data_IF_103246634856
#
_entry.id   IF_103246634856
#
_cell.length_a   1.000
_cell.length_b   1.000
_cell.length_c   1.000
_cell.angle_alpha   90.00
_cell.angle_beta   90.00
_cell.angle_gamma   90.00
#
_symmetry.space_group_name_H-M   'P 1'
#
loop_
_entity.id
_entity.type
_entity.pdbx_description
1 polymer ?
#
# COMPACT_ATOMS: atom_id res chain seq x y z
N UNK A 1 10.20 16.42 -5.00
CA UNK A 1 9.63 15.34 -5.71
C UNK A 1 10.23 15.41 -7.19
N UNK A 2 10.64 14.94 -7.82
CA UNK A 2 11.99 15.19 -8.87
C UNK A 2 11.26 14.93 -10.15
N UNK A 3 10.39 15.80 -11.10
CA UNK A 3 9.90 15.65 -12.28
C UNK A 3 10.57 14.54 -13.10
N UNK A 4 9.83 13.34 -13.75
CA UNK A 4 10.16 12.85 -14.57
C UNK A 4 10.56 13.06 -15.98
N UNK A 5 11.78 12.73 -16.66
CA UNK A 5 12.12 12.97 -17.83
C UNK A 5 11.50 12.51 -18.83
N UNK A 6 10.76 12.83 -19.85
CA UNK A 6 10.35 12.11 -21.25
C UNK A 6 11.89 11.72 -21.86
N UNK A 7 11.03 10.21 -22.14
CA UNK A 7 12.24 9.40 -22.37
C UNK A 7 12.26 9.63 -24.20
N UNK A 8 11.45 10.95 -24.81
CA UNK A 8 11.52 11.04 -26.53
C UNK A 8 12.42 12.26 -26.88
N UNK A 9 12.39 13.61 -25.72
CA UNK A 9 13.01 14.53 -25.82
C UNK A 9 14.15 14.87 -24.57
N UNK A 10 14.29 13.61 -23.60
CA UNK A 10 14.93 14.12 -22.29
C UNK A 10 14.66 15.34 -21.86
N UNK A 11 13.42 15.93 -22.12
CA UNK A 11 12.95 17.18 -21.01
C UNK A 11 12.32 16.90 -20.03
N UNK A 12 12.59 17.66 -18.57
CA UNK A 12 11.80 17.18 -17.34
C UNK A 12 9.94 17.40 -17.72
N UNK A 13 9.52 17.02 -17.11
CA UNK A 13 8.17 17.18 -17.78
C UNK A 13 7.42 18.09 -16.52
N UNK A 14 6.18 19.19 -16.86
CA UNK A 14 5.66 19.81 -15.78
C UNK A 14 4.59 19.11 -15.17
N UNK A 15 4.12 19.21 -13.99
CA UNK A 15 3.16 18.76 -13.21
C UNK A 15 1.85 19.81 -14.03
N UNK A 16 0.65 18.52 -14.01
CA UNK A 16 -0.65 19.23 -14.59
C UNK A 16 -1.48 18.38 -14.11
N UNK A 17 -2.92 18.71 -14.18
CA UNK A 17 -4.15 18.25 -14.08
C UNK A 17 -4.64 17.01 -15.15
N UNK A 18 -5.77 15.90 -14.61
CA UNK A 18 -6.40 15.68 -16.19
C UNK A 18 -7.56 16.93 -16.89
N UNK A 19 -7.94 17.74 -16.35
CA UNK A 19 -8.74 18.32 -17.05
C UNK A 19 -7.80 19.34 -18.38
N UNK A 20 -6.84 19.33 -18.33
CA UNK A 20 -5.70 19.52 -19.24
C UNK A 20 -5.60 18.43 -19.79
N UNK A 21 -4.97 16.88 -19.83
CA UNK A 21 -4.79 16.42 -20.95
C UNK A 21 -6.58 15.38 -20.67
N UNK A 22 -7.02 15.20 -20.35
CA UNK A 22 -9.27 15.10 -20.44
C UNK A 22 -9.76 15.87 -20.58
N UNK A 23 -10.04 16.81 -21.43
CA UNK A 23 -10.85 17.95 -21.23
C UNK A 23 -12.20 17.74 -20.73
N UNK A 24 -13.28 16.79 -21.51
CA UNK A 24 -14.03 15.59 -21.29
C UNK A 24 -14.22 14.65 -20.58
N UNK A 25 -13.65 14.36 -19.58
CA UNK A 25 -13.46 13.42 -18.49
C UNK A 25 -13.40 14.22 -17.22
N UNK A 26 -14.68 14.78 -16.40
CA UNK A 26 -14.70 15.37 -15.82
C UNK A 26 -14.21 14.50 -14.12
N UNK A 27 -14.35 13.47 -14.14
CA UNK A 27 -13.69 12.49 -13.28
C UNK A 27 -11.86 12.30 -12.60
N UNK A 28 -11.53 12.51 -14.16
CA UNK A 28 -10.20 12.55 -14.05
C UNK A 28 -9.64 14.47 -14.07
N UNK A 29 -10.72 15.16 -13.89
CA UNK A 29 -10.14 16.46 -13.75
C UNK A 29 -8.82 17.17 -13.28
N UNK A 30 -9.44 16.51 -11.76
CA UNK A 30 -8.56 16.68 -10.89
C UNK A 30 -7.02 15.84 -10.44
N UNK A 31 -6.70 15.04 -11.26
CA UNK A 31 -5.91 13.80 -11.04
C UNK A 31 -4.27 14.28 -11.27
N UNK A 32 -3.68 14.47 -10.70
CA UNK A 32 -2.24 15.04 -10.81
C UNK A 32 -1.89 14.12 -12.21
N UNK A 33 -1.48 14.83 -13.46
CA UNK A 33 -0.53 14.05 -14.52
C UNK A 33 0.85 14.87 -14.28
N UNK A 34 1.78 14.19 -15.28
CA UNK A 34 2.89 14.73 -15.67
C UNK A 34 2.88 14.70 -16.86
N UNK A 35 3.20 16.29 -17.76
CA UNK A 35 2.95 16.11 -18.95
C UNK A 35 4.53 16.98 -19.66
N UNK A 36 4.75 16.42 -21.04
CA UNK A 36 6.09 17.05 -21.36
C UNK A 36 6.11 17.96 -22.33
N UNK A 37 6.52 19.01 -22.15
CA UNK A 37 6.31 20.75 -22.80
C UNK A 37 6.37 20.53 -24.54
N UNK A 38 7.66 19.47 -24.65
CA UNK A 38 8.34 19.51 -25.93
C UNK A 38 7.69 18.66 -27.11
N UNK A 39 7.13 17.46 -26.10
CA UNK A 39 6.16 16.62 -26.86
C UNK A 39 4.78 16.27 -26.65
N UNK A 40 4.01 16.70 -27.37
CA UNK A 40 2.63 17.59 -26.51
C UNK A 40 1.80 16.32 -26.05
N UNK A 41 1.55 15.06 -26.67
CA UNK A 41 1.17 13.94 -26.53
C UNK A 41 1.77 13.03 -25.41
N UNK A 42 2.65 13.71 -25.19
CA UNK A 42 3.42 12.76 -23.73
C UNK A 42 3.48 13.20 -22.57
N UNK A 43 2.85 11.83 -21.72
CA UNK A 43 2.28 12.22 -20.26
C UNK A 43 2.30 11.22 -19.66
N UNK A 44 2.32 11.13 -17.91
CA UNK A 44 2.21 9.60 -17.23
C UNK A 44 1.12 10.43 -16.02
N UNK A 45 0.74 9.30 -15.73
CA UNK A 45 -0.56 9.67 -14.37
C UNK A 45 -0.19 9.16 -13.13
N UNK A 46 -0.09 10.02 -11.89
CA UNK A 46 0.31 9.82 -10.87
C UNK A 46 -0.33 8.58 -9.73
N UNK A 47 0.56 7.69 -8.63
CA UNK A 47 -0.64 7.56 -7.59
C UNK A 47 -1.33 7.75 -7.20
N UNK A 48 -2.25 7.23 -6.76
CA UNK A 48 -3.79 8.38 -6.32
C UNK A 48 -2.91 9.03 -5.04
N UNK A 49 -4.11 9.92 -4.63
CA UNK A 49 -3.53 10.81 -3.44
C UNK A 49 -1.83 11.04 -3.27
N UNK A 50 -1.57 10.67 -4.44
CA UNK A 50 0.23 11.73 -4.45
C UNK A 50 0.20 12.06 -6.10
N UNK A 51 1.62 13.20 -5.93
CA UNK A 51 2.15 13.52 -7.69
C UNK A 51 3.16 12.51 -7.64
N UNK A 52 3.38 11.18 -7.28
CA UNK A 52 4.62 10.26 -7.79
C UNK A 52 3.71 10.00 -8.98
N UNK A 53 4.88 9.87 -10.02
CA UNK A 53 4.63 9.36 -11.16
C UNK A 53 4.34 7.66 -11.44
N UNK A 54 3.45 6.85 -12.16
CA UNK A 54 3.40 5.94 -12.51
C UNK A 54 4.61 5.31 -13.46
N UNK A 55 5.13 5.73 -14.16
CA UNK A 55 6.74 5.86 -14.66
C UNK A 55 6.79 6.99 -15.64
N UNK A 56 7.47 6.78 -16.68
CA UNK A 56 7.87 7.70 -17.73
C UNK A 56 6.75 8.44 -18.87
N UNK A 57 6.57 9.93 -18.67
CA UNK A 57 5.70 10.22 -20.04
C UNK A 57 5.93 9.43 -21.14
N UNK A 58 4.80 9.08 -21.63
CA UNK A 58 4.83 8.66 -23.11
C UNK A 58 4.03 8.86 -24.04
N UNK A 59 4.04 8.66 -25.30
CA UNK A 59 3.24 9.45 -26.58
C UNK A 59 2.07 8.36 -26.53
N UNK A 60 1.22 8.58 -27.62
CA UNK A 60 0.17 7.53 -27.71
C UNK A 60 0.57 6.17 -27.81
N UNK A 61 1.42 5.57 -28.41
CA UNK A 61 1.48 4.92 -29.37
C UNK A 61 2.60 3.90 -28.13
N UNK A 62 3.23 4.63 -27.03
CA UNK A 62 3.99 4.07 -26.10
C UNK A 62 3.08 3.49 -24.81
N UNK A 63 1.53 4.14 -24.66
CA UNK A 63 0.74 4.47 -23.61
C UNK A 63 0.29 2.79 -24.01
N UNK A 64 -0.31 2.93 -25.58
CA UNK A 64 -0.76 1.70 -25.92
C UNK A 64 -0.15 0.76 -26.07
N UNK A 65 0.77 0.32 -26.47
CA UNK A 65 1.79 -0.96 -26.31
C UNK A 65 2.13 -1.16 -24.51
N UNK A 66 2.71 -0.68 -23.82
CA UNK A 66 2.56 -0.54 -22.26
C UNK A 66 1.28 -1.34 -21.71
N UNK A 67 0.04 -0.84 -21.96
CA UNK A 67 -1.19 -1.12 -21.54
C UNK A 67 -1.93 -2.49 -22.21
N UNK A 68 -1.27 -3.00 -23.75
CA UNK A 68 -1.52 -4.13 -24.13
C UNK A 68 -0.47 -5.22 -23.64
N UNK A 69 0.81 -4.78 -23.46
CA UNK A 69 1.95 -5.92 -22.28
C UNK A 69 1.47 -6.16 -21.31
N UNK A 70 0.76 -5.32 -20.62
CA UNK A 70 0.01 -5.35 -19.10
C UNK A 70 -0.83 -6.47 -19.28
N UNK A 71 -2.05 -6.01 -19.93
CA UNK A 71 -3.33 -6.84 -20.30
C UNK A 71 -3.39 -7.98 -20.83
N UNK A 72 -2.25 -8.54 -21.88
CA UNK A 72 -2.65 -9.44 -22.74
C UNK A 72 -0.93 -10.40 -22.63
N UNK A 73 -0.32 -10.02 -21.84
CA UNK A 73 1.08 -10.75 -21.80
C UNK A 73 1.27 -11.10 -19.85
N UNK A 74 1.26 -10.01 -19.47
CA UNK A 74 1.62 -10.41 -18.01
C UNK A 74 0.56 -10.39 -17.02
N UNK A 75 -0.56 -9.78 -17.02
CA UNK A 75 -1.23 -9.98 -16.56
C UNK A 75 -2.10 -11.41 -15.69
N UNK A 76 -2.44 -11.76 -17.45
CA UNK A 76 -2.96 -13.37 -17.34
C UNK A 76 -2.39 -14.08 -16.62
N UNK A 77 -0.91 -14.21 -16.92
CA UNK A 77 0.04 -15.23 -15.70
C UNK A 77 0.28 -15.18 -14.68
N UNK A 78 -0.09 -13.98 -14.13
CA UNK A 78 -0.18 -13.88 -12.55
C UNK A 78 -1.38 -13.89 -12.15
N UNK A 79 -2.55 -13.09 -12.66
CA UNK A 79 -4.44 -13.15 -11.73
C UNK A 79 -4.78 -14.51 -12.04
N UNK A 80 -4.01 -15.77 -13.15
CA UNK A 80 -4.74 -17.16 -13.27
C UNK A 80 -3.94 -18.30 -12.72
N UNK A 81 -2.82 -17.62 -12.00
CA UNK A 81 -2.10 -18.48 -11.43
C UNK A 81 -2.45 -19.78 -10.38
N UNK A 82 -3.40 -19.09 -9.75
CA UNK A 82 -4.07 -20.09 -9.09
C UNK A 82 -4.91 -21.18 -9.63
N UNK A 83 -5.30 -20.89 -10.91
CA UNK A 83 -6.20 -21.92 -12.04
C UNK A 83 -4.88 -22.88 -12.65
N UNK A 84 -3.75 -22.79 -12.70
CA UNK A 84 -2.57 -23.59 -13.54
C UNK A 84 -2.65 -24.67 -13.11
N UNK A 85 -3.28 -25.38 -12.21
CA UNK A 85 -2.84 -26.79 -11.61
C UNK A 85 -1.95 -26.92 -10.60
N UNK A 86 -1.24 -26.03 -10.28
CA UNK A 86 0.09 -26.10 -9.36
C UNK A 86 -0.01 -25.64 -8.46
N UNK A 87 -1.28 -25.55 -7.35
CA UNK A 87 -1.94 -25.40 -6.33
C UNK A 87 -3.26 -25.41 -5.99
N UNK A 88 -3.68 -26.09 -5.26
CA UNK A 88 -5.00 -26.06 -4.32
C UNK A 88 -5.11 -25.57 -3.46
N UNK A 89 -6.01 -24.15 -3.97
CA UNK A 89 -6.26 -23.16 -2.51
C UNK A 89 -7.58 -22.95 -1.83
N UNK A 90 -7.30 -23.22 -0.61
CA UNK A 90 -8.59 -23.83 0.31
C UNK A 90 -9.78 -22.42 0.59
N UNK A 91 -9.56 -21.37 -0.01
CA UNK A 91 -10.08 -19.84 0.16
C UNK A 91 -9.76 -19.02 -0.93
N UNK A 92 -10.26 -17.70 -0.85
CA UNK A 92 -10.25 -16.91 -1.63
C UNK A 92 -8.86 -15.70 -1.21
N UNK A 93 -8.59 -15.74 0.45
CA UNK A 93 -7.55 -15.64 0.71
C UNK A 93 -6.21 -16.19 -0.11
N UNK A 94 -6.23 -17.35 0.00
CA UNK A 94 -4.90 -18.65 -0.13
C UNK A 94 -4.89 -17.84 -2.09
N UNK A 95 -5.98 -17.60 -2.62
CA UNK A 95 -6.00 -17.15 -4.14
C UNK A 95 -5.28 -16.09 -4.02
N UNK A 96 -5.53 -15.24 -3.27
CA UNK A 96 -5.05 -13.75 -3.13
C UNK A 96 -3.33 -13.82 -2.67
N UNK A 97 -3.25 -14.70 -1.99
CA UNK A 97 -1.69 -14.58 -1.68
C UNK A 97 -0.98 -15.66 -2.46
N UNK A 98 -1.26 -16.60 -3.55
CA UNK A 98 -1.24 -17.29 -5.14
C UNK A 98 -0.64 -16.16 -6.11
N UNK A 99 -1.56 -15.65 -6.38
CA UNK A 99 -1.40 -14.20 -7.36
C UNK A 99 -0.21 -13.45 -6.87
N UNK A 100 -0.51 -13.00 -5.90
CA UNK A 100 0.36 -12.38 -5.56
C UNK A 100 2.04 -12.36 -5.90
N UNK A 101 2.16 -14.03 -5.08
CA UNK A 101 3.74 -14.39 -5.46
C UNK A 101 3.70 -14.85 -6.66
N UNK A 102 2.93 -15.03 -7.33
CA UNK A 102 2.77 -15.53 -9.12
C UNK A 102 3.02 -14.38 -9.52
N UNK A 103 3.03 -12.83 -9.10
CA UNK A 103 3.36 -11.36 -9.30
C UNK A 103 4.63 -11.05 -9.63
N UNK A 104 4.87 -11.38 -8.31
CA UNK A 104 6.87 -11.64 -7.93
C UNK A 104 7.33 -12.28 -9.05
N UNK A 105 7.20 -13.19 -9.56
CA UNK A 105 7.71 -14.69 -10.20
C UNK A 105 7.91 -14.24 -11.58
N UNK A 106 6.33 -13.52 -12.30
CA UNK A 106 6.52 -13.28 -13.65
C UNK A 106 7.06 -12.32 -13.69
N UNK A 107 7.39 -11.08 -13.26
CA UNK A 107 8.34 -9.96 -13.19
C UNK A 107 9.71 -10.58 -13.00
N UNK A 108 9.78 -11.46 -12.41
CA UNK A 108 11.68 -11.82 -12.09
C UNK A 108 12.03 -12.75 -13.38
N UNK A 109 10.90 -13.63 -14.35
CA UNK A 109 10.87 -14.01 -15.48
C UNK A 109 11.15 -13.16 -16.40
N UNK A 110 10.65 -11.80 -16.67
CA UNK A 110 10.44 -11.09 -17.39
C UNK A 110 11.96 -10.25 -17.30
N UNK A 111 12.17 -9.73 -15.97
CA UNK A 111 13.06 -8.88 -15.96
C UNK A 111 14.59 -10.02 -16.01
N UNK A 112 14.76 -11.36 -15.96
CA UNK A 112 15.49 -11.90 -16.37
C UNK A 112 15.80 -12.38 -18.12
N UNK A 113 14.51 -12.46 -18.63
CA UNK A 113 14.19 -12.74 -20.43
C UNK A 113 14.94 -11.31 -20.72
N UNK A 114 14.71 -10.08 -20.78
CA UNK A 114 15.25 -8.72 -20.90
C UNK A 114 16.86 -8.18 -20.50
N UNK A 115 17.45 -9.57 -19.48
CA UNK A 115 18.93 -8.96 -18.96
C UNK A 115 18.89 -7.43 -18.13
N UNK A 116 17.62 -7.46 -17.41
CA UNK A 116 16.89 -6.17 -16.28
C UNK A 116 17.15 -6.74 -15.30
N UNK A 117 17.85 -6.00 -14.27
CA UNK A 117 16.81 -6.23 -12.66
C UNK A 117 15.86 -6.11 -12.35
N UNK A 118 15.33 -6.52 -11.33
CA UNK A 118 14.06 -6.68 -10.68
C UNK A 118 13.47 -5.60 -10.78
N UNK A 119 13.82 -4.14 -9.85
CA UNK A 119 14.06 -3.13 -9.28
C UNK A 119 13.71 -2.09 -11.47
N UNK A 120 14.19 -2.44 -12.04
CA UNK A 120 14.69 -1.62 -13.61
C UNK A 120 13.31 -2.82 -14.24
N UNK A 121 12.68 -3.67 -13.93
CA UNK A 121 11.91 -4.48 -14.87
C UNK A 121 10.27 -4.08 -14.65
N UNK A 122 9.99 -2.82 -14.55
CA UNK A 122 8.59 -2.12 -14.52
C UNK A 122 8.45 -1.41 -15.75
N UNK A 123 6.89 -2.11 -16.39
CA UNK A 123 6.67 -1.50 -17.58
C UNK A 123 6.28 -0.49 -18.01
N UNK A 124 5.77 0.46 -17.38
CA UNK A 124 5.37 1.71 -17.16
C UNK A 124 7.18 2.32 -17.21
N UNK A 125 8.11 1.92 -17.27
CA UNK A 125 9.29 2.66 -17.57
C UNK A 125 9.74 2.16 -19.53
N UNK A 126 9.46 1.32 -19.61
CA UNK A 126 9.95 0.59 -21.18
C UNK A 126 9.99 1.67 -21.74
N UNK A 127 10.65 1.24 -23.05
CA UNK A 127 10.55 2.08 -24.49
C UNK A 127 9.81 0.58 -25.75
N UNK A 128 9.40 1.47 -26.53
CA UNK A 128 8.55 0.41 -27.53
C UNK A 128 9.54 -0.65 -27.56
N UNK A 129 10.66 -0.76 -27.44
CA UNK A 129 11.34 -2.00 -28.47
C UNK A 129 11.46 -2.83 -26.96
N UNK A 130 11.48 -2.36 -25.69
CA UNK A 130 11.54 -3.28 -24.55
C UNK A 130 9.81 -3.77 -24.54
N UNK A 131 8.97 -3.21 -25.08
CA UNK A 131 7.89 -3.78 -24.87
C UNK A 131 7.73 -5.16 -25.86
N UNK A 132 8.00 -4.71 -27.10
CA UNK A 132 8.50 -5.73 -28.48
C UNK A 132 9.14 -6.85 -28.02
N UNK A 133 10.13 -6.67 -27.17
CA UNK A 133 11.36 -7.51 -26.41
C UNK A 133 10.30 -8.94 -25.36
N UNK A 134 9.95 -7.81 -24.58
CA UNK A 134 9.08 -8.20 -23.61
C UNK A 134 7.78 -9.41 -23.87
N UNK A 135 7.53 -8.66 -25.23
CA UNK A 135 6.26 -9.82 -25.80
C UNK A 135 6.73 -10.79 -26.60
N UNK A 136 7.73 -10.90 -27.34
CA UNK A 136 8.69 -12.37 -27.58
C UNK A 136 8.99 -13.00 -26.55
N UNK A 137 9.29 -12.58 -25.05
CA UNK A 137 9.86 -13.12 -24.07
C UNK A 137 8.66 -13.85 -22.98
N UNK A 138 7.27 -13.45 -23.29
CA UNK A 138 6.10 -13.75 -22.91
C UNK A 138 5.21 -14.48 -23.66
N UNK A 139 5.81 -14.96 -24.79
CA UNK A 139 4.82 -15.06 -26.09
C UNK A 139 4.67 -16.86 -25.98
N UNK A 140 3.26 -17.21 -25.57
CA UNK A 140 3.30 -19.09 -25.55
C UNK A 140 3.95 -18.81 -24.34
N UNK A 141 4.15 -18.14 -23.45
CA UNK A 141 4.69 -18.84 -21.92
C UNK A 141 3.46 -19.32 -21.39
N UNK A 142 3.43 -19.89 -20.36
CA UNK A 142 1.98 -20.50 -18.93
C UNK A 142 2.67 -20.02 -17.69
N UNK A 143 2.28 -19.77 -16.74
CA UNK A 143 2.52 -19.46 -15.45
C UNK A 143 3.63 -21.27 -15.12
N UNK A 144 2.64 -22.00 -15.22
CA UNK A 144 3.79 -23.46 -15.33
C UNK A 144 5.00 -23.22 -15.38
N UNK A 145 5.59 -22.84 -16.46
CA UNK A 145 6.66 -22.31 -17.01
C UNK A 145 7.09 -21.95 -15.97
N UNK A 146 6.59 -20.24 -16.08
CA UNK A 146 7.32 -19.55 -15.06
C UNK A 146 7.50 -19.84 -13.52
N UNK A 147 6.91 -21.17 -13.37
CA UNK A 147 7.08 -21.13 -11.59
C UNK A 147 8.30 -22.34 -11.42
N UNK A 148 8.26 -23.17 -13.11
CA UNK A 148 9.48 -24.67 -13.11
C UNK A 148 10.75 -23.40 -13.33
N UNK A 149 10.67 -22.42 -14.24
CA UNK A 149 12.21 -21.51 -14.09
C UNK A 149 12.52 -21.01 -12.67
N UNK A 150 11.15 -20.42 -11.88
CA UNK A 150 11.74 -19.87 -10.59
C UNK A 150 12.18 -20.80 -9.41
N UNK A 151 11.89 -22.21 -9.82
CA UNK A 151 12.39 -23.62 -8.92
C UNK A 151 13.82 -23.84 -9.28
N UNK A 152 14.13 -24.11 -10.84
CA UNK A 152 15.67 -24.38 -11.48
C UNK A 152 16.47 -23.31 -11.00
N UNK A 153 16.59 -21.95 -10.68
CA UNK A 153 17.25 -21.54 -10.13
C UNK A 153 17.80 -22.00 -8.74
N UNK A 154 19.08 -22.38 -8.44
CA UNK A 154 19.33 -22.52 -7.14
C UNK A 154 19.05 -21.04 -6.71
N UNK A 155 18.76 -21.27 -4.97
CA UNK A 155 18.18 -20.29 -4.05
C UNK A 155 19.02 -19.34 -4.61
N UNK A 156 19.26 -17.79 -4.83
CA UNK A 156 19.86 -16.62 -4.88
C UNK A 156 19.77 -16.35 -3.72
N UNK A 157 21.12 -16.47 -2.86
CA UNK A 157 21.32 -16.32 -1.61
C UNK A 157 20.57 -14.88 -1.28
N UNK A 158 19.27 -15.22 -0.41
CA UNK A 158 18.06 -14.11 -0.35
C UNK A 158 19.41 -12.46 0.24
N UNK A 159 19.48 -11.88 -0.53
CA UNK A 159 19.50 -10.31 -0.38
C UNK A 159 19.03 -10.55 0.81
N UNK A 160 20.63 -9.94 1.73
CA UNK A 160 20.32 -9.74 3.20
C UNK A 160 19.04 -8.49 3.23
N UNK A 161 18.11 -8.36 3.96
CA UNK A 161 16.74 -7.60 3.74
C UNK A 161 17.55 -6.25 3.88
N UNK A 162 17.25 -5.70 2.65
CA UNK A 162 18.22 -4.31 2.44
C UNK A 162 17.76 -3.55 3.85
N UNK A 163 19.15 -3.18 4.63
CA UNK A 163 18.86 -2.50 5.59
C UNK A 163 18.16 -0.95 5.35
N UNK A 164 16.77 -0.90 6.32
CA UNK A 164 15.81 -0.07 5.76
C UNK A 164 16.88 1.08 5.73
N UNK A 165 16.98 2.33 4.67
CA UNK A 165 17.71 3.54 4.26
C UNK A 165 17.66 4.18 5.44
N UNK A 166 18.72 4.36 6.49
CA UNK A 166 18.82 5.89 7.42
C UNK A 166 18.49 6.68 6.71
N UNK A 167 17.05 7.00 6.87
CA UNK A 167 16.56 8.60 6.59
C UNK A 167 17.23 9.55 7.36
N UNK A 168 17.75 10.11 5.85
CA UNK A 168 19.14 10.87 6.39
C UNK A 168 18.48 12.38 7.10
N UNK A 169 19.12 12.45 7.83
CA UNK A 169 19.15 13.56 8.98
C UNK A 169 19.33 15.19 8.47
N UNK A 170 17.78 15.05 8.58
CA UNK A 170 17.04 16.09 8.86
C UNK A 170 17.12 16.48 10.67
N UNK A 171 17.31 17.52 10.91
CA UNK A 171 17.65 17.46 12.50
C UNK A 171 15.93 17.78 12.88
N UNK A 172 15.58 16.71 13.17
CA UNK A 172 14.17 16.15 13.69
C UNK A 172 14.18 15.52 15.06
N UNK A 173 14.28 16.34 16.11
CA UNK A 173 14.43 15.86 17.22
C UNK A 173 13.63 14.59 17.63
N UNK A 174 14.06 13.56 17.27
CA UNK A 174 12.73 12.42 17.21
C UNK A 174 13.02 11.52 18.44
N UNK A 175 12.81 12.08 19.23
CA UNK A 175 12.11 10.84 20.60
C UNK A 175 12.07 9.92 19.91
N UNK A 176 13.07 8.75 20.63
CA UNK A 176 13.22 7.30 20.25
C UNK A 176 12.01 6.47 20.59
N UNK A 177 11.90 5.85 19.87
CA UNK A 177 11.06 4.52 19.72
C UNK A 177 11.86 3.50 20.74
N UNK A 178 11.21 3.36 22.07
CA UNK A 178 11.55 2.67 22.87
C UNK A 178 10.56 1.29 22.78
N UNK A 179 11.16 0.21 22.76
CA UNK A 179 9.96 -0.83 22.95
C UNK A 179 9.38 -0.12 24.21
N UNK A 180 8.46 -0.31 24.46
CA UNK A 180 7.19 0.35 25.26
C UNK A 180 7.02 -1.31 25.82
N UNK A 181 7.81 -1.13 27.18
CA UNK A 181 8.26 -2.18 28.11
C UNK A 181 7.13 -1.13 29.38
N UNK A 182 5.38 -1.10 29.02
CA UNK A 182 4.61 -0.19 29.40
C UNK A 182 4.57 -0.57 31.08
N UNK A 183 4.66 -0.31 32.45
CA UNK A 183 4.48 -0.71 33.52
C UNK A 183 3.46 -1.42 33.58
N UNK A 184 3.54 -2.83 34.04
CA UNK A 184 2.23 -3.48 35.10
C UNK A 184 0.97 -2.16 35.06
N UNK A 185 -0.30 -2.88 34.84
CA UNK A 185 -1.16 -1.63 34.50
C UNK A 185 -1.77 -1.59 35.96
N UNK A 186 -2.05 -0.68 36.17
CA UNK A 186 -2.56 -0.70 37.35
C UNK A 186 -3.99 -0.55 37.71
N UNK A 187 -4.56 -0.65 39.23
CA UNK A 187 -5.70 -0.39 39.10
C UNK A 187 -6.76 0.09 38.38
N UNK A 188 -6.39 1.10 38.52
CA UNK A 188 -7.57 2.12 37.76
C UNK A 188 -7.00 2.22 35.80
N UNK A 189 -6.15 1.51 35.32
CA UNK A 189 -6.30 1.52 34.05
C UNK A 189 -6.92 -0.27 33.97
N UNK A 190 -6.75 -0.59 34.89
CA UNK A 190 -7.77 -1.96 34.33
C UNK A 190 -9.05 -1.67 34.71
N UNK A 191 -9.13 -0.80 35.34
CA UNK A 191 -11.08 -0.21 35.79
C UNK A 191 -11.55 0.46 34.75
N UNK A 192 -10.72 1.69 34.05
CA UNK A 192 -10.98 2.56 32.84
C UNK A 192 -11.07 1.26 31.52
N UNK A 193 -10.19 0.57 31.16
CA UNK A 193 -10.06 -0.38 30.43
C UNK A 193 -11.72 -1.57 30.13
N UNK A 194 -12.45 -2.07 31.63
CA UNK A 194 -13.60 -2.65 31.64
C UNK A 194 -14.72 -1.70 31.08
N UNK A 195 -14.55 -0.56 31.77
CA UNK A 195 -15.62 0.47 30.97
C UNK A 195 -15.42 0.61 29.73
N UNK A 196 -14.43 0.84 28.97
CA UNK A 196 -14.02 1.18 27.57
C UNK A 196 -14.36 0.09 27.04
N UNK A 197 -14.38 -1.16 27.27
CA UNK A 197 -14.62 -2.45 26.52
C UNK A 197 -15.97 -2.42 26.88
N UNK A 198 -17.25 -2.33 28.00
CA UNK A 198 -18.22 -2.04 27.73
C UNK A 198 -18.98 -0.94 26.81
N UNK A 199 -18.53 -0.03 26.95
CA UNK A 199 -18.52 0.98 26.42
C UNK A 199 -18.65 0.49 24.52
N UNK A 200 -17.70 -0.06 23.99
CA UNK A 200 -16.67 -0.05 23.01
C UNK A 200 -17.82 -0.99 22.71
N UNK A 201 -18.28 -2.44 23.05
CA UNK A 201 -19.17 -3.78 22.52
C UNK A 201 -21.09 -2.52 22.59
N UNK A 202 -21.24 -1.61 23.40
CA UNK A 202 -22.35 -1.14 23.69
C UNK A 202 -22.79 -0.38 22.07
N UNK A 203 -21.93 0.60 21.85
CA UNK A 203 -21.64 1.39 20.45
C UNK A 203 -21.46 0.37 19.51
N UNK A 204 -20.45 -1.04 19.39
CA UNK A 204 -20.77 -1.80 18.05
C UNK A 204 -22.01 -2.54 17.79
N UNK A 205 -22.74 -2.50 18.70
CA UNK A 205 -24.15 -2.98 18.57
C UNK A 205 -25.02 -2.32 18.45
N UNK A 206 -25.16 -0.96 18.86
CA UNK A 206 -26.41 0.04 18.88
C UNK A 206 -25.57 1.30 18.56
N UNK A 207 -25.27 1.60 17.26
CA UNK A 207 -25.35 2.92 16.66
C UNK A 207 -25.18 4.57 17.77
N UNK A 208 -26.09 4.29 18.19
CA UNK A 208 -26.73 5.91 19.21
C UNK A 208 -25.46 5.40 20.27
N UNK A 209 -25.16 4.63 20.81
CA UNK A 209 -24.35 4.76 21.58
C UNK A 209 -22.96 4.93 21.14
N UNK A 210 -22.64 5.57 20.17
CA UNK A 210 -21.65 6.32 19.61
C UNK A 210 -21.17 7.59 20.18
N UNK A 211 -22.30 8.61 20.71
CA UNK A 211 -22.66 9.89 21.49
C UNK A 211 -22.21 10.75 20.16
N UNK A 212 -21.88 11.66 20.42
CA UNK A 212 -21.61 12.90 19.44
C UNK A 212 -20.28 12.58 18.92
N UNK A 213 -19.95 12.31 17.47
CA UNK A 213 -18.95 12.88 16.99
C UNK A 213 -18.34 13.99 16.79
N UNK A 214 -17.04 14.10 17.03
CA UNK A 214 -16.34 15.57 16.55
C UNK A 214 -15.29 15.00 15.74
N UNK A 215 -14.92 15.79 15.09
CA UNK A 215 -13.88 15.55 14.11
C UNK A 215 -12.97 16.99 13.73
N UNK A 216 -11.68 16.99 13.74
CA UNK A 216 -10.62 18.04 13.24
C UNK A 216 -10.17 17.44 12.22
N UNK A 217 -9.53 18.72 11.50
CA UNK A 217 -8.40 18.75 10.64
C UNK A 217 -7.16 19.32 11.32
N UNK A 218 -6.13 18.40 11.37
CA UNK A 218 -4.68 19.24 11.81
C UNK A 218 -4.18 19.11 10.71
N UNK A 219 -3.63 19.88 10.33
CA UNK A 219 -2.15 20.19 9.09
C UNK A 219 -0.85 20.62 9.72
N UNK A 220 0.06 19.69 9.96
CA UNK A 220 1.39 19.16 9.87
C UNK A 220 2.12 19.61 9.18
N UNK A 221 2.92 20.69 9.24
CA UNK A 221 3.91 21.60 8.22
C UNK A 221 4.71 21.16 8.13
N UNK A 222 5.28 20.36 8.96
CA UNK A 222 6.77 19.58 8.53
C UNK A 222 6.78 18.21 9.07
N UNK A 223 7.19 16.82 8.76
CA UNK A 223 6.57 16.72 7.57
C UNK A 223 5.16 17.16 7.38
N UNK A 224 4.92 17.38 6.21
CA UNK A 224 3.90 17.99 5.38
C UNK A 224 3.14 16.84 5.53
N UNK A 225 1.70 16.68 6.33
CA UNK A 225 0.82 15.75 6.70
C UNK A 225 -0.21 16.26 6.54
N UNK A 226 -1.38 15.95 6.22
CA UNK A 226 -2.65 16.09 7.22
C UNK A 226 -3.26 15.16 8.46
N UNK A 227 -3.95 15.10 9.71
CA UNK A 227 -4.48 13.92 10.29
C UNK A 227 -5.59 14.24 10.46
N UNK A 228 -6.94 13.90 9.89
CA UNK A 228 -8.59 13.97 10.60
C UNK A 228 -8.33 12.82 11.94
N UNK A 229 -8.59 13.54 12.67
CA UNK A 229 -8.68 12.89 14.00
C UNK A 229 -10.30 13.34 14.97
N UNK A 230 -10.86 12.35 14.42
CA UNK A 230 -11.97 11.99 15.15
C UNK A 230 -12.16 11.36 16.54
N UNK A 231 -13.37 11.76 17.41
CA UNK A 231 -13.63 11.01 18.24
C UNK A 231 -14.94 11.44 19.14
N UNK A 232 -15.23 10.42 20.03
CA UNK A 232 -16.55 9.97 20.19
C UNK A 232 -16.90 10.72 21.98
N UNK A 233 -18.11 11.23 22.32
CA UNK A 233 -18.34 11.59 23.55
C UNK A 233 -18.64 10.26 24.51
N UNK A 234 -19.00 9.08 24.17
CA UNK A 234 -20.08 7.91 24.72
C UNK A 234 -18.16 7.18 24.89
N UNK A 235 -16.81 7.68 23.88
CA UNK A 235 -16.10 6.28 23.61
C UNK A 235 -14.55 7.18 24.59
N UNK A 236 -14.50 7.60 25.59
CA UNK A 236 -13.54 8.00 26.19
C UNK A 236 -12.06 7.10 25.88
N UNK A 237 -11.01 7.98 25.54
CA UNK A 237 -10.01 7.04 24.98
C UNK A 237 -9.70 6.75 23.67
N UNK A 238 -11.37 6.29 22.77
CA UNK A 238 -11.27 6.10 21.29
C UNK A 238 -10.89 7.21 20.60
N UNK A 239 -9.98 7.08 19.41
CA UNK A 239 -9.78 7.68 18.74
C UNK A 239 -9.75 7.47 17.12
N UNK A 240 -10.23 7.92 16.10
CA UNK A 240 -9.43 7.59 14.99
C UNK A 240 -8.84 8.89 14.16
N UNK A 241 -7.82 8.22 13.95
CA UNK A 241 -6.62 8.93 12.90
C UNK A 241 -6.63 8.73 11.62
N UNK A 242 -7.02 9.27 10.59
CA UNK A 242 -6.97 8.55 9.28
C UNK A 242 -7.72 7.48 8.74
N UNK A 243 -8.43 6.70 9.46
CA UNK A 243 -9.18 5.69 8.98
C UNK A 243 -8.37 4.30 10.44
N UNK A 244 -7.33 4.73 10.79
CA UNK A 244 -7.14 3.75 11.76
C UNK A 244 -7.65 4.44 13.61
N UNK A 245 -8.36 3.36 14.29
CA UNK A 245 -9.05 3.29 15.46
C UNK A 245 -7.78 2.95 16.57
N UNK A 246 -7.42 3.78 17.54
CA UNK A 246 -6.73 3.82 18.46
C UNK A 246 -7.55 3.94 20.00
N UNK A 247 -6.81 3.51 20.78
CA UNK A 247 -7.11 3.41 22.28
C UNK A 247 -6.20 3.81 23.25
N UNK A 248 -6.35 4.82 24.19
CA UNK A 248 -5.43 5.26 24.85
C UNK A 248 -4.99 4.78 26.19
N UNK A 249 -5.72 3.70 26.69
CA UNK A 249 -5.14 2.06 27.45
C UNK A 249 -4.53 1.06 26.63
N UNK A 250 -4.61 0.84 25.29
CA UNK A 250 -3.76 0.43 24.51
C UNK A 250 -2.49 0.94 23.54
N UNK A 251 -1.92 1.99 24.12
CA UNK A 251 -1.17 2.69 23.40
C UNK A 251 -0.06 1.93 22.02
N UNK A 252 0.15 2.28 21.07
CA UNK A 252 0.89 2.12 19.99
C UNK A 252 0.18 0.81 19.67
N UNK A 253 -0.97 1.09 19.48
CA UNK A 253 -1.84 -0.15 18.86
C UNK A 253 -2.64 -0.02 17.95
N UNK A 254 -2.71 -0.17 17.15
CA UNK A 254 -3.85 0.36 15.48
C UNK A 254 -4.79 -0.53 15.27
N UNK A 255 -5.81 -0.08 14.78
CA UNK A 255 -7.10 -1.21 14.50
C UNK A 255 -8.41 -0.67 13.57
N UNK A 256 -8.41 -1.57 12.46
CA UNK A 256 -9.49 -0.99 11.46
C UNK A 256 -10.94 -1.23 12.33
N UNK A 257 -11.90 -0.80 11.55
CA UNK A 257 -13.13 -1.09 11.71
C UNK A 257 -13.65 -2.21 12.06
N UNK A 258 -13.60 -3.07 11.34
CA UNK A 258 -13.92 -4.60 11.33
C UNK A 258 -13.15 -4.80 12.53
N UNK A 259 -11.66 -4.49 13.23
CA UNK A 259 -10.79 -5.34 14.37
C UNK A 259 -11.20 -4.62 15.80
N UNK A 260 -12.32 -3.61 15.68
CA UNK A 260 -12.99 -3.08 16.62
C UNK A 260 -13.38 -3.80 17.60
N UNK A 261 -14.32 -5.14 17.18
CA UNK A 261 -15.42 -5.75 17.63
C UNK A 261 -14.59 -6.91 18.17
N UNK A 262 -13.64 -7.55 17.03
CA UNK A 262 -12.97 -8.82 16.93
C UNK A 262 -11.48 -8.68 17.68
N UNK A 263 -10.93 -7.97 18.17
CA UNK A 263 -9.84 -7.34 18.65
C UNK A 263 -9.79 -6.84 19.81
N UNK A 264 -10.03 -5.22 18.98
CA UNK A 264 -9.93 -3.99 20.24
C UNK A 264 -10.74 -4.22 21.63
N UNK A 265 -12.03 -4.52 21.28
CA UNK A 265 -13.04 -5.03 22.47
C UNK A 265 -12.44 -6.27 23.45
N UNK A 266 -11.91 -7.34 22.70
CA UNK A 266 -11.58 -8.19 23.45
C UNK A 266 -9.92 -8.30 24.47
N UNK A 267 -8.99 -7.07 23.67
CA UNK A 267 -7.76 -6.93 24.11
C UNK A 267 -8.00 -5.50 25.25
N UNK A 268 -9.26 -4.31 25.24
CA UNK A 268 -9.71 -3.79 26.27
C UNK A 268 -10.02 -5.03 27.78
N UNK A 269 -11.14 -6.56 27.55
CA UNK A 269 -11.06 -6.45 27.99
C UNK A 269 -10.10 -7.53 28.74
N UNK A 270 -9.10 -8.36 28.16
CA UNK A 270 -8.16 -9.23 28.20
C UNK A 270 -7.08 -8.24 29.40
N UNK A 271 -7.13 -6.50 29.08
CA UNK A 271 -6.80 -5.61 30.26
C UNK A 271 -6.97 -5.47 31.49
N UNK A 272 -8.25 -5.66 31.25
CA UNK A 272 -9.21 -5.09 32.46
C UNK A 272 -9.01 -6.52 33.38
N UNK A 273 -9.12 -7.54 33.14
CA UNK A 273 -9.65 -8.94 33.74
C UNK A 273 -8.25 -9.42 34.18
N UNK A 274 -7.18 -9.35 33.54
CA UNK A 274 -5.84 -10.30 33.66
C UNK A 274 -4.68 -9.29 33.21
N UNK A 275 -4.60 -8.08 33.39
CA UNK A 275 -3.52 -6.94 33.36
C UNK A 275 -2.90 -7.02 32.25
N UNK A 276 -3.61 -7.48 30.71
CA UNK A 276 -2.60 -8.07 29.98
C UNK A 276 -2.86 -7.14 28.45
N UNK A 277 -2.05 -6.46 28.01
CA UNK A 277 -1.99 -5.84 26.58
C UNK A 277 -1.51 -6.77 26.06
N UNK A 278 -1.64 -6.67 24.30
CA UNK A 278 -1.97 -7.45 23.78
C UNK A 278 0.03 -7.60 23.07
N UNK A 279 0.40 -8.19 23.10
CA UNK A 279 2.00 -8.74 22.57
C UNK A 279 2.47 -8.96 21.27
N UNK A 280 1.65 -9.36 20.24
CA UNK A 280 2.02 -9.32 18.97
C UNK A 280 0.21 -8.56 17.86
N UNK A 281 1.13 -7.59 17.30
CA UNK A 281 0.43 -6.64 16.20
C UNK A 281 -0.70 -7.64 14.98
N UNK A 282 -2.07 -7.65 15.39
CA UNK A 282 -2.75 -8.41 14.66
C UNK A 282 -3.04 -7.95 13.31
N UNK A 283 -2.59 -6.42 13.50
CA UNK A 283 -2.72 -6.10 11.86
C UNK A 283 -1.28 -5.28 11.74
N UNK A 284 -0.47 -5.60 10.92
CA UNK A 284 1.25 -4.89 10.65
C UNK A 284 0.50 -3.64 9.87
N UNK A 285 1.04 -2.53 10.78
CA UNK A 285 1.25 -1.30 10.03
C UNK A 285 1.90 -1.22 8.87
N UNK A 286 1.46 -1.29 7.71
CA UNK A 286 1.74 -0.62 6.54
C UNK A 286 2.74 0.67 6.65
#
# INVERSE_FOLDING_TARGET
>A
MMPPFCPACGVAARLTNGAEVYPNCRELADRPIWKCEVCPDAYVGCHQGTKEPLGTPAGPELRKARIILHRDMVDPLWQEADRSGEYHPENESARKLIRHAARGRVYAYLAAGLDLTRDECHVAMFSLEQCREAWHCLRGVTYADVRRWAKARPEVEKKPKKPKKPKADVPVKRGGRRNLELPEPTEAERGAAAIAALALRAALSYPEAWGQQSTIHIDYSRPRRAEWVTTWSELPGLTCINGAYLHDLLPGWQYTRAELELEMAPDLEALAEHGIRPTVATSKAA
#
